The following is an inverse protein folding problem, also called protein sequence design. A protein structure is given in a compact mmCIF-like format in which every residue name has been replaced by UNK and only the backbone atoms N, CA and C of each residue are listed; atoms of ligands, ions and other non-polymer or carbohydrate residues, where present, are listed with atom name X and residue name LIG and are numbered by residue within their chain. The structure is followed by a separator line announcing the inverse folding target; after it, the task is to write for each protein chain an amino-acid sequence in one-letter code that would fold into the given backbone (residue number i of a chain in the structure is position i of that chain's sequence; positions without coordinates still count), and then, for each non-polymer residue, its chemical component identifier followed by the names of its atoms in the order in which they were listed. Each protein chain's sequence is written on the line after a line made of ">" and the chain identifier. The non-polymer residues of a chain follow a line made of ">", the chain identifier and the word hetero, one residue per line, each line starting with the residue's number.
data_IF_962134872586
#
_entry.id   IF_962134872586
#
_cell.length_a   1.000
_cell.length_b   1.000
_cell.length_c   1.000
_cell.angle_alpha   90.00
_cell.angle_beta   90.00
_cell.angle_gamma   90.00
#
_symmetry.space_group_name_H-M   'P 1'
#
loop_
_entity.id
_entity.type
_entity.pdbx_description
1 polymer ?
#
# COMPACT_ATOMS: atom_id res chain seq x y z
N UNK A 1 -8.35 -24.75 25.06
CA UNK A 1 -6.94 -24.14 24.62
C UNK A 1 -6.02 -25.39 24.20
N UNK A 2 -6.13 -26.59 23.20
CA UNK A 2 -5.12 -27.56 23.23
C UNK A 2 -5.34 -28.27 21.67
N UNK A 3 -5.59 -27.70 20.75
CA UNK A 3 -5.77 -28.31 19.29
C UNK A 3 -4.83 -27.19 18.66
N UNK A 4 -3.81 -26.89 18.62
CA UNK A 4 -2.88 -26.05 17.38
C UNK A 4 -1.20 -26.71 17.60
N UNK A 5 -1.63 -28.29 17.14
CA UNK A 5 -0.30 -29.00 16.43
C UNK A 5 -0.60 -29.38 15.47
N UNK A 6 -0.51 -28.48 14.37
CA UNK A 6 -0.73 -29.10 12.57
C UNK A 6 0.37 -27.78 12.29
N UNK A 7 1.69 -29.10 11.72
CA UNK A 7 2.51 -28.21 11.00
C UNK A 7 2.35 -27.60 9.91
N UNK A 8 1.39 -27.09 9.06
CA UNK A 8 0.78 -26.22 8.59
C UNK A 8 1.10 -25.41 8.16
N UNK A 9 1.68 -24.18 9.20
CA UNK A 9 0.89 -22.73 9.66
C UNK A 9 1.13 -22.07 7.77
N UNK A 10 2.56 -22.79 7.04
CA UNK A 10 2.51 -21.91 5.66
C UNK A 10 1.05 -21.71 4.68
N UNK A 11 0.18 -23.00 4.88
CA UNK A 11 -0.97 -22.84 4.10
C UNK A 11 -2.04 -21.73 5.48
N UNK A 12 -1.98 -21.44 6.37
CA UNK A 12 -2.80 -20.65 7.28
C UNK A 12 -2.81 -18.94 6.33
N UNK A 13 -1.52 -19.09 6.25
CA UNK A 13 -0.58 -17.50 5.83
C UNK A 13 -1.08 -17.45 4.45
N UNK A 14 -1.35 -18.47 3.35
CA UNK A 14 -1.89 -18.50 1.87
C UNK A 14 -3.36 -18.60 1.70
N UNK A 15 -4.35 -18.77 2.84
CA UNK A 15 -5.21 -19.31 2.39
C UNK A 15 -6.27 -17.90 2.01
N UNK A 16 -6.60 -16.64 2.11
CA UNK A 16 -7.13 -15.65 1.56
C UNK A 16 -7.09 -14.08 1.66
N UNK A 17 -5.73 -14.05 2.06
CA UNK A 17 -5.77 -12.19 2.24
C UNK A 17 -5.58 -11.16 1.44
N UNK A 18 -4.51 -11.79 0.01
CA UNK A 18 -4.26 -10.69 -1.04
C UNK A 18 -5.23 -10.46 -2.45
N UNK A 19 -5.74 -11.60 -2.98
CA UNK A 19 -6.54 -11.34 -4.15
C UNK A 19 -7.83 -10.84 -3.86
N UNK A 20 -8.09 -11.11 -3.04
CA UNK A 20 -9.83 -10.92 -2.67
C UNK A 20 -10.37 -9.27 -2.32
N UNK A 21 -9.66 -9.09 -1.26
CA UNK A 21 -9.39 -7.71 -0.85
C UNK A 21 -9.06 -6.45 -2.02
N UNK A 22 -7.87 -6.93 -2.46
CA UNK A 22 -7.49 -6.20 -3.87
C UNK A 22 -8.37 -5.94 -4.73
N UNK A 23 -9.33 -7.49 -5.05
CA UNK A 23 -10.28 -7.29 -6.23
C UNK A 23 -11.47 -6.20 -5.99
N UNK A 24 -12.37 -6.43 -4.41
CA UNK A 24 -13.11 -5.24 -4.26
C UNK A 24 -12.19 -3.79 -4.39
N UNK A 25 -11.02 -3.40 -4.10
CA UNK A 25 -10.67 -1.89 -3.83
C UNK A 25 -10.57 -2.13 -5.84
N UNK A 26 -9.93 -2.70 -6.71
CA UNK A 26 -9.95 -2.26 -7.56
C UNK A 26 -10.80 -2.45 -8.61
N UNK A 27 -12.01 -3.22 -8.31
CA UNK A 27 -13.64 -2.86 -8.62
C UNK A 27 -13.89 -1.78 -8.63
N UNK A 28 -14.22 -1.43 -7.13
CA UNK A 28 -14.77 -0.04 -7.16
C UNK A 28 -14.06 0.93 -7.53
N UNK A 29 -12.68 1.22 -7.50
CA UNK A 29 -12.06 2.64 -8.36
C UNK A 29 -11.89 2.12 -9.97
N UNK A 30 -12.07 1.03 -10.43
CA UNK A 30 -11.83 1.03 -11.90
C UNK A 30 -13.76 1.69 -11.97
N UNK A 31 -14.65 1.32 -11.34
CA UNK A 31 -15.67 1.90 -11.68
C UNK A 31 -15.97 3.31 -11.44
N UNK A 32 -15.48 3.81 -10.27
CA UNK A 32 -15.37 5.00 -10.03
C UNK A 32 -14.58 6.57 -10.74
N UNK A 33 -13.55 5.96 -10.55
CA UNK A 33 -12.29 6.89 -11.77
C UNK A 33 -11.75 6.49 -12.61
N UNK A 34 -12.35 5.31 -13.27
CA UNK A 34 -12.04 5.07 -14.87
C UNK A 34 -10.46 4.36 -14.65
N UNK A 35 -10.06 3.79 -15.58
CA UNK A 35 -9.10 2.84 -16.38
C UNK A 35 -7.09 3.44 -14.91
N UNK A 36 -7.40 4.46 -15.24
CA UNK A 36 -6.24 5.62 -15.06
C UNK A 36 -5.79 5.41 -13.84
N UNK A 37 -7.14 5.39 -12.56
CA UNK A 37 -6.96 5.64 -11.42
C UNK A 37 -6.71 3.96 -10.88
N UNK A 38 -7.13 2.94 -11.50
CA UNK A 38 -6.62 1.52 -11.69
C UNK A 38 -5.61 1.22 -11.44
N UNK A 39 -4.72 1.70 -12.58
CA UNK A 39 -3.72 1.42 -12.87
C UNK A 39 -2.80 1.92 -12.22
N UNK A 40 -3.00 3.48 -11.17
CA UNK A 40 -2.28 3.60 -10.06
C UNK A 40 -2.40 3.11 -9.10
N UNK A 41 -3.38 2.68 -8.83
CA UNK A 41 -4.07 1.59 -7.69
C UNK A 41 -3.33 0.55 -7.60
N UNK A 42 -3.16 0.00 -8.66
CA UNK A 42 -2.40 -1.40 -8.76
C UNK A 42 -1.19 -1.32 -8.80
N UNK A 43 -0.07 0.21 -8.98
CA UNK A 43 0.80 0.56 -8.91
C UNK A 43 0.99 0.36 -7.37
N UNK A 44 0.02 1.16 -6.68
CA UNK A 44 0.01 1.65 -5.17
C UNK A 44 0.58 0.27 -4.55
N UNK A 45 -0.55 -0.69 -4.99
CA UNK A 45 -0.84 -1.98 -4.44
C UNK A 45 0.57 -2.71 -4.51
N UNK A 46 1.29 -2.90 -5.24
CA UNK A 46 2.92 -3.59 -5.52
C UNK A 46 3.59 -2.67 -4.35
N UNK A 47 3.60 -1.01 -4.58
CA UNK A 47 4.52 -0.41 -3.54
C UNK A 47 3.98 -0.96 -1.91
N UNK A 48 2.64 -1.11 -1.80
CA UNK A 48 2.63 -1.64 -0.07
C UNK A 48 2.75 -3.13 0.33
N UNK A 49 3.57 -3.73 -0.71
CA UNK A 49 4.42 -5.08 -0.45
C UNK A 49 5.50 -4.63 0.27
N UNK A 50 6.07 -3.39 0.65
CA UNK A 50 7.25 -3.19 1.73
C UNK A 50 6.36 -2.71 2.80
N UNK A 51 5.37 -2.32 3.39
CA UNK A 51 5.25 -2.17 4.79
C UNK A 51 5.17 -3.56 4.96
N UNK A 52 4.42 -4.26 4.42
CA UNK A 52 4.36 -5.60 4.74
C UNK A 52 5.45 -6.56 5.23
N UNK A 53 6.66 -6.61 4.08
CA UNK A 53 7.67 -6.81 4.58
C UNK A 53 8.72 -6.54 5.84
N UNK A 54 8.06 -5.33 6.09
CA UNK A 54 8.76 -4.77 7.00
C UNK A 54 7.73 -5.38 8.74
N UNK A 55 6.50 -5.55 8.31
CA UNK A 55 6.12 -5.69 9.42
C UNK A 55 6.67 -7.33 9.61
N UNK A 56 6.75 -8.25 8.14
CA UNK A 56 7.25 -9.86 8.54
C UNK A 56 8.83 -9.72 9.40
N UNK A 57 9.40 -8.82 9.13
CA UNK A 57 10.69 -8.84 9.21
C UNK A 57 10.92 -8.48 11.09
N UNK A 58 10.24 -7.22 11.31
CA UNK A 58 9.89 -6.94 12.83
C UNK A 58 9.66 -7.96 13.42
N UNK A 59 8.71 -8.38 12.97
CA UNK A 59 8.13 -9.52 13.84
C UNK A 59 8.77 -10.58 14.07
N UNK A 60 9.55 -11.29 13.26
CA UNK A 60 10.82 -11.94 12.78
C UNK A 60 11.68 -12.08 14.11
N UNK A 61 12.06 -10.54 14.49
CA UNK A 61 13.16 -10.05 14.98
C UNK A 61 12.60 -9.76 16.27
N UNK A 62 11.35 -9.29 16.81
CA UNK A 62 11.22 -8.89 17.87
C UNK A 62 10.61 -10.73 18.64
N UNK A 63 9.92 -11.47 18.01
CA UNK A 63 9.77 -12.86 18.56
C UNK A 63 10.97 -12.96 19.31
N UNK A 64 12.07 -13.12 18.74
CA UNK A 64 13.21 -13.08 18.99
C UNK A 64 13.59 -12.67 20.40
N UNK A 65 13.22 -11.50 20.86
CA UNK A 65 13.75 -10.89 21.77
C UNK A 65 12.45 -10.38 23.21
N UNK A 66 11.20 -10.52 22.32
CA UNK A 66 10.09 -10.15 23.34
C UNK A 66 8.83 -11.06 23.49
N UNK A 67 8.44 -10.83 24.61
CA UNK A 67 6.97 -11.92 24.95
C UNK A 67 6.00 -11.58 23.66
N UNK A 68 5.88 -12.69 23.02
CA UNK A 68 4.64 -12.33 21.91
C UNK A 68 3.95 -10.96 21.92
N UNK A 69 3.41 -11.04 22.58
CA UNK A 69 2.06 -9.51 22.63
C UNK A 69 2.94 -8.47 22.50
N UNK A 70 3.86 -8.14 22.77
CA UNK A 70 5.03 -7.24 22.83
C UNK A 70 5.51 -6.65 21.33
N UNK A 71 6.03 -8.16 20.63
CA UNK A 71 6.29 -8.42 19.41
C UNK A 71 5.22 -7.76 18.67
N UNK A 72 3.93 -8.02 18.68
CA UNK A 72 2.81 -8.03 18.08
C UNK A 72 2.94 -6.43 17.53
N UNK A 73 2.56 -5.78 19.38
CA UNK A 73 2.67 -4.62 19.04
C UNK A 73 3.59 -3.77 18.38
N UNK A 74 4.87 -4.07 19.01
CA UNK A 74 6.18 -3.16 17.95
C UNK A 74 6.35 -3.62 16.26
N UNK A 75 5.61 -4.86 16.07
CA UNK A 75 5.78 -5.18 14.82
C UNK A 75 4.29 -4.05 13.50
N UNK A 76 3.28 -4.00 14.23
CA UNK A 76 2.08 -2.99 14.15
C UNK A 76 2.47 -1.80 14.04
N UNK A 77 3.15 -1.09 14.97
CA UNK A 77 4.07 0.07 14.79
C UNK A 77 5.16 0.09 13.97
N UNK A 78 6.07 -0.57 13.72
CA UNK A 78 7.12 -0.81 12.48
C UNK A 78 6.34 -0.16 10.88
N UNK A 79 4.93 -1.36 10.72
CA UNK A 79 4.54 -1.49 9.68
C UNK A 79 3.31 -0.32 9.52
N UNK A 80 2.88 0.90 10.76
CA UNK A 80 2.37 1.81 10.10
C UNK A 80 2.98 2.87 9.82
N UNK A 81 4.50 2.78 10.77
CA UNK A 81 5.00 3.90 10.13
C UNK A 81 5.66 3.86 8.82
N UNK A 82 5.89 2.55 8.25
CA UNK A 82 6.18 2.65 7.07
C UNK A 82 4.94 2.53 5.88
N UNK A 83 3.66 2.00 6.40
CA UNK A 83 2.68 2.51 5.61
C UNK A 83 2.35 4.26 5.56
N UNK A 84 2.39 4.66 6.67
CA UNK A 84 2.30 6.28 6.44
C UNK A 84 3.57 6.90 5.86
N UNK A 85 4.89 6.64 6.06
CA UNK A 85 5.40 7.29 4.78
C UNK A 85 5.24 6.79 3.42
N UNK A 86 5.13 5.60 2.96
CA UNK A 86 4.45 5.55 1.36
C UNK A 86 3.24 6.00 0.99
N UNK A 87 2.03 5.95 2.18
CA UNK A 87 0.89 6.87 1.91
C UNK A 87 1.27 8.42 1.33
N UNK A 88 2.61 9.38 2.19
CA UNK A 88 3.05 10.41 2.28
C UNK A 88 3.54 10.57 0.87
N UNK A 89 4.48 9.41 0.63
CA UNK A 89 5.26 9.93 -0.88
C UNK A 89 4.43 9.59 -1.70
N UNK A 90 3.49 8.89 -2.09
CA UNK A 90 2.32 8.09 -3.27
C UNK A 90 1.45 9.84 -3.23
N UNK A 91 1.10 10.62 -1.82
CA UNK A 91 0.20 11.80 -2.27
C UNK A 91 0.73 12.82 -2.68
N UNK A 92 2.53 13.16 -2.13
CA UNK A 92 3.96 14.30 -2.77
C UNK A 92 3.76 13.86 -4.45
N UNK A 93 3.90 12.40 -5.09
CA UNK A 93 3.94 12.31 -5.87
C UNK A 93 2.87 12.64 -6.81
N UNK A 94 1.34 12.39 -6.87
CA UNK A 94 0.30 12.66 -7.06
C UNK A 94 -0.23 14.09 -7.33
N UNK A 95 0.27 14.59 -6.52
CA UNK A 95 0.34 16.47 -6.23
C UNK A 95 0.94 16.90 -7.33
N UNK A 96 2.25 16.14 -7.45
CA UNK A 96 2.99 17.15 -8.50
C UNK A 96 2.53 16.35 -9.85
N UNK A 97 2.02 16.11 -10.21
CA UNK A 97 1.41 15.20 -11.93
C UNK A 97 0.31 16.41 -11.56
N UNK A 98 -0.13 16.54 -11.19
CA UNK A 98 -1.39 17.82 -10.75
C UNK A 98 -1.27 19.05 -11.16
N UNK A 99 -0.05 19.65 -10.31
CA UNK A 99 0.90 20.55 -10.72
C UNK A 99 1.74 21.28 -11.90
N UNK A 100 1.76 19.84 -12.75
CA UNK A 100 2.54 19.42 -13.66
C UNK A 100 1.63 19.77 -15.23
N UNK A 101 0.21 19.05 -14.97
CA UNK A 101 -0.77 19.18 -15.69
C UNK A 101 -1.20 20.57 -15.94
N UNK A 102 -1.57 21.53 -14.64
CA UNK A 102 -1.96 22.73 -14.68
C UNK A 102 -1.26 23.99 -15.29
N UNK A 103 0.62 23.49 -15.61
CA UNK A 103 1.16 24.16 -15.93
C UNK A 103 1.25 24.23 -17.67
N UNK A 104 1.00 22.90 -17.72
CA UNK A 104 0.54 22.60 -19.48
C UNK A 104 -0.01 23.27 -19.87
N UNK A 105 -1.74 23.02 -19.04
CA UNK A 105 -2.53 23.87 -19.77
C UNK A 105 -2.68 25.55 -19.63
N UNK A 106 -1.86 26.58 -18.69
CA UNK A 106 -1.78 27.60 -19.00
C UNK A 106 -0.65 28.26 -19.83
N UNK A 107 0.45 27.27 -20.19
CA UNK A 107 1.15 27.20 -21.01
C UNK A 107 0.71 27.21 -22.87
N UNK A 108 -0.35 26.46 -22.89
CA UNK A 108 -1.05 25.81 -23.68
C UNK A 108 -2.09 27.10 -24.39
N UNK A 109 -2.42 27.52 -23.67
CA UNK A 109 -3.49 28.72 -23.67
C UNK A 109 -2.85 29.95 -24.19
N UNK A 110 -1.59 30.21 -23.58
CA UNK A 110 -0.68 31.58 -23.20
C UNK A 110 0.00 31.20 -24.93
N UNK A 111 0.24 30.53 -25.67
CA UNK A 111 0.26 30.02 -26.66
C UNK A 111 -0.40 30.35 -27.83
N UNK A 112 -1.63 29.99 -27.55
CA UNK A 112 -2.91 29.87 -28.18
C UNK A 112 -3.36 31.58 -28.63
N UNK A 113 -3.04 32.44 -27.08
CA UNK A 113 -3.80 33.86 -27.26
C UNK A 113 -2.98 34.70 -28.08
N UNK A 114 -1.22 34.26 -27.86
CA UNK A 114 -0.20 35.10 -28.21
C UNK A 114 -0.25 35.69 -29.37
N UNK A 115 -0.97 36.49 -30.28
CA UNK A 115 -0.20 37.22 -31.61
C UNK A 115 0.25 38.14 -31.05
#
# INVERSE_FOLDING_TARGET
>A
MFLAKTKNYYIAGLIPLFPTFALIAHYIVASERGIEALRATIIFSMWSIIPYFVYLVSLWYFTGMMRLPAAFVGSVACWGISAWVLIICWIKAALTQMTTAIKRETASGDKATGK
#
